data_IF_654595625570
#
_entry.id   IF_654595625570
#
_cell.length_a   1.000
_cell.length_b   1.000
_cell.length_c   1.000
_cell.angle_alpha   90.00
_cell.angle_beta   90.00
_cell.angle_gamma   90.00
#
_symmetry.space_group_name_H-M   'P 1'
#
loop_
_entity.id
_entity.type
_entity.pdbx_description
1 polymer ?
#
# COMPACT_ATOMS: atom_id res chain seq x y z
N UNK A 1 12.43 -11.21 23.97
CA UNK A 1 10.81 -10.72 23.47
C UNK A 1 10.19 -11.85 23.30
N UNK A 2 9.05 -11.57 24.23
CA UNK A 2 7.96 -12.53 25.01
C UNK A 2 7.26 -12.53 23.31
N UNK A 3 7.16 -13.89 23.16
CA UNK A 3 6.10 -14.20 22.00
C UNK A 3 4.92 -14.77 22.14
N UNK A 4 3.47 -14.13 22.00
CA UNK A 4 2.68 -14.56 22.71
C UNK A 4 2.27 -15.93 21.48
N UNK A 5 2.20 -16.97 22.62
CA UNK A 5 1.46 -18.55 22.11
C UNK A 5 0.24 -18.83 21.88
N UNK A 6 -0.42 -17.59 21.82
CA UNK A 6 -2.07 -17.55 21.91
C UNK A 6 -2.69 -16.28 21.65
N UNK A 7 -4.03 -16.06 20.62
CA UNK A 7 -4.46 -15.47 20.33
C UNK A 7 -5.41 -14.52 21.51
N UNK A 8 -5.25 -15.47 22.60
CA UNK A 8 -6.47 -15.30 23.78
C UNK A 8 -5.15 -14.34 24.58
N UNK A 9 -3.80 -14.59 24.56
CA UNK A 9 -2.72 -14.01 25.32
C UNK A 9 -2.31 -12.32 24.67
N UNK A 10 -2.32 -12.42 23.24
CA UNK A 10 -2.31 -11.73 22.61
C UNK A 10 -3.54 -10.47 22.96
N UNK A 11 -4.74 -10.58 22.91
CA UNK A 11 -5.92 -10.22 22.91
C UNK A 11 -5.66 -9.88 24.26
N UNK A 12 -5.22 -9.98 25.69
CA UNK A 12 -5.22 -9.68 26.73
C UNK A 12 -4.34 -8.69 27.07
N UNK A 13 -3.14 -9.24 26.36
CA UNK A 13 -1.62 -7.86 26.20
C UNK A 13 -2.32 -6.64 25.61
N UNK A 14 -3.11 -6.41 24.74
CA UNK A 14 -3.75 -5.40 24.10
C UNK A 14 -4.74 -4.35 25.02
N UNK A 15 -5.52 -5.47 25.27
CA UNK A 15 -6.22 -4.94 26.59
C UNK A 15 -5.65 -4.03 28.00
N UNK A 16 -4.56 -4.77 28.29
CA UNK A 16 -4.02 -4.31 29.23
C UNK A 16 -3.19 -2.60 28.42
N UNK A 17 -2.71 -2.77 27.87
CA UNK A 17 -2.19 -1.85 27.36
C UNK A 17 -3.23 -0.19 27.52
N UNK A 18 -4.70 -0.75 26.10
CA UNK A 18 -5.62 0.27 26.62
C UNK A 18 -5.99 0.52 27.73
N UNK A 19 -6.06 -0.07 28.63
CA UNK A 19 -6.65 0.13 30.07
C UNK A 19 -5.57 0.94 30.87
N UNK A 20 -4.45 0.67 30.50
CA UNK A 20 -3.06 1.60 31.04
C UNK A 20 -3.11 3.22 31.47
N UNK A 21 -3.96 3.51 32.05
CA UNK A 21 -4.16 5.11 31.93
C UNK A 21 -3.04 5.87 32.11
N UNK A 22 -1.81 5.59 33.16
CA UNK A 22 -0.68 6.59 33.19
C UNK A 22 -0.09 6.65 32.38
N UNK A 23 -0.28 6.16 30.67
CA UNK A 23 0.66 6.46 29.74
C UNK A 23 -0.15 7.12 29.02
N UNK A 24 0.43 8.16 28.12
CA UNK A 24 0.22 9.06 26.82
C UNK A 24 -0.32 7.97 25.73
N UNK A 25 -1.17 8.63 24.99
CA UNK A 25 -2.10 7.77 23.65
C UNK A 25 -0.38 7.16 23.07
N UNK A 26 0.72 8.58 22.45
CA UNK A 26 2.11 7.92 21.74
C UNK A 26 2.22 6.99 22.50
N UNK A 27 2.55 6.58 23.94
CA UNK A 27 3.24 5.58 24.84
C UNK A 27 2.24 4.31 24.39
N UNK A 28 0.96 4.67 24.80
CA UNK A 28 0.08 3.50 24.71
C UNK A 28 0.17 3.02 22.76
N UNK A 29 0.30 3.86 22.23
CA UNK A 29 0.04 3.26 20.80
C UNK A 29 1.71 2.65 20.44
N UNK A 30 2.61 3.14 20.52
CA UNK A 30 4.15 2.74 20.55
C UNK A 30 4.03 1.13 21.23
N UNK A 31 3.37 0.82 22.56
CA UNK A 31 3.20 -0.55 23.04
C UNK A 31 2.52 -1.52 22.37
N UNK A 32 1.22 -1.16 21.93
CA UNK A 32 0.41 -1.59 21.09
C UNK A 32 0.98 -1.87 19.28
N UNK A 33 2.31 -0.87 19.23
CA UNK A 33 3.21 -1.19 17.90
C UNK A 33 3.86 -2.53 18.09
N UNK A 34 4.72 -2.72 19.57
CA UNK A 34 5.32 -3.32 19.81
C UNK A 34 4.92 -4.84 20.17
N UNK A 35 3.49 -5.15 20.64
CA UNK A 35 2.83 -6.17 20.72
C UNK A 35 3.06 -6.62 19.21
N UNK A 36 2.11 -6.21 18.25
CA UNK A 36 1.74 -6.69 16.91
C UNK A 36 3.16 -6.95 16.24
N UNK A 37 4.44 -6.53 16.38
CA UNK A 37 5.36 -6.71 16.07
C UNK A 37 5.90 -8.33 16.20
N UNK A 38 5.90 -8.35 17.67
CA UNK A 38 6.30 -9.47 18.54
C UNK A 38 5.30 -11.24 18.04
N UNK A 39 4.28 -10.79 17.63
CA UNK A 39 3.15 -11.28 16.94
C UNK A 39 2.92 -11.79 15.59
N UNK A 40 3.91 -11.08 14.49
CA UNK A 40 3.80 -11.31 13.20
C UNK A 40 4.55 -12.99 13.19
N UNK A 41 4.19 -13.58 12.02
CA UNK A 41 5.22 -14.59 11.93
C UNK A 41 6.02 -14.16 10.99
N UNK A 42 6.94 -13.83 10.37
CA UNK A 42 7.71 -13.75 8.89
C UNK A 42 7.66 -14.58 8.37
N UNK A 43 7.60 -14.82 7.13
CA UNK A 43 7.92 -15.60 6.19
C UNK A 43 9.42 -16.93 6.44
N UNK A 44 10.08 -16.36 6.87
CA UNK A 44 11.18 -17.48 7.28
C UNK A 44 10.87 -17.90 8.64
N UNK A 45 9.89 -17.85 9.97
CA UNK A 45 9.58 -18.30 11.33
C UNK A 45 10.44 -19.30 11.60
N UNK A 46 10.76 -20.16 10.95
CA UNK A 46 11.20 -21.91 11.45
C UNK A 46 12.73 -21.71 11.31
N UNK A 47 13.10 -20.26 10.94
CA UNK A 47 14.98 -20.34 11.00
C UNK A 47 15.65 -19.53 12.33
N UNK A 48 16.07 -20.77 13.31
CA UNK A 48 16.26 -19.89 14.55
C UNK A 48 18.15 -18.56 14.05
N UNK A 49 18.48 -19.00 12.98
CA UNK A 49 19.62 -18.60 13.09
C UNK A 49 19.32 -16.66 12.33
N UNK A 50 17.77 -16.99 11.65
CA UNK A 50 17.47 -15.31 11.13
C UNK A 50 16.96 -14.97 12.50
N UNK A 51 16.80 -15.42 13.47
CA UNK A 51 16.09 -14.67 15.06
C UNK A 51 17.18 -14.40 15.54
N UNK A 52 18.02 -15.40 15.57
CA UNK A 52 19.50 -14.74 16.14
C UNK A 52 20.19 -13.99 15.62
N UNK A 53 20.16 -13.72 14.17
CA UNK A 53 20.56 -12.42 13.64
C UNK A 53 20.19 -11.16 13.89
N UNK A 54 18.47 -11.03 13.64
CA UNK A 54 17.46 -10.00 14.04
C UNK A 54 17.69 -9.89 15.46
N UNK A 55 18.22 -10.99 16.83
CA UNK A 55 18.25 -10.23 17.83
C UNK A 55 19.29 -9.35 18.28
N UNK A 56 20.38 -9.85 17.45
CA UNK A 56 22.12 -9.31 17.44
C UNK A 56 21.78 -7.93 16.70
N UNK A 57 20.78 -7.58 15.80
CA UNK A 57 21.04 -6.44 14.91
C UNK A 57 21.89 -6.50 13.95
N UNK A 58 22.54 -7.26 13.53
CA UNK A 58 22.52 -7.91 12.32
C UNK A 58 21.71 -7.79 10.75
N UNK A 59 20.44 -7.90 10.68
CA UNK A 59 19.84 -8.33 10.02
C UNK A 59 18.67 -6.76 10.99
N UNK A 60 18.06 -5.92 10.18
CA UNK A 60 16.97 -4.97 10.33
C UNK A 60 16.13 -4.60 9.79
N UNK A 61 14.85 -4.60 9.90
CA UNK A 61 14.16 -3.55 9.15
C UNK A 61 14.49 -2.65 8.71
N UNK A 62 13.77 -2.65 7.37
CA UNK A 62 13.97 -0.78 7.38
C UNK A 62 12.60 0.16 7.47
N UNK A 63 12.43 -0.17 8.46
CA UNK A 63 11.40 -0.03 9.50
C UNK A 63 11.74 1.76 9.56
N UNK A 64 11.16 2.94 8.95
CA UNK A 64 11.43 4.31 9.08
C UNK A 64 10.14 4.81 10.23
N UNK A 65 10.03 4.17 11.34
CA UNK A 65 8.78 4.79 11.80
C UNK A 65 8.26 3.54 12.41
N UNK A 66 8.47 2.89 13.93
CA UNK A 66 8.01 2.54 14.85
C UNK A 66 6.69 1.75 14.47
N UNK A 67 6.60 1.15 13.46
CA UNK A 67 5.85 0.01 13.12
C UNK A 67 5.36 -1.05 14.20
N UNK A 68 4.14 -1.60 13.84
CA UNK A 68 3.23 -1.83 12.88
C UNK A 68 1.84 -1.45 12.80
N UNK A 69 1.77 -0.12 13.77
CA UNK A 69 0.22 0.41 13.83
C UNK A 69 0.58 1.65 13.12
N UNK A 70 1.51 1.99 12.59
CA UNK A 70 2.14 2.84 11.44
C UNK A 70 3.08 2.71 10.04
N UNK A 71 1.56 1.57 9.41
CA UNK A 71 1.86 1.04 8.27
C UNK A 71 3.04 2.14 7.08
N UNK A 72 4.02 1.69 6.65
CA UNK A 72 4.81 2.17 5.75
C UNK A 72 3.94 3.29 4.49
N UNK A 73 3.09 2.08 4.02
CA UNK A 73 2.07 2.33 3.13
C UNK A 73 0.67 1.74 3.38
N UNK A 74 -0.73 2.18 2.63
CA UNK A 74 -1.77 1.61 2.32
C UNK A 74 -1.79 1.10 1.32
N UNK A 75 -2.09 -0.45 0.99
CA UNK A 75 -2.34 -1.27 -0.48
C UNK A 75 -3.70 -1.30 -0.18
N UNK A 76 -4.86 -0.82 -1.04
CA UNK A 76 -6.58 -0.97 -0.68
C UNK A 76 -5.91 -2.35 -1.96
N UNK A 77 -7.44 -2.94 -1.99
CA UNK A 77 -7.32 -3.44 -2.92
C UNK A 77 -8.12 -3.06 -4.11
N UNK A 78 -6.83 -2.81 -5.00
CA UNK A 78 -7.39 -2.35 -6.57
C UNK A 78 -7.87 -3.14 -7.23
N UNK A 79 -7.81 -4.40 -7.02
CA UNK A 79 -8.13 -5.45 -8.17
C UNK A 79 -9.54 -5.53 -8.10
N UNK A 80 -10.07 -5.74 -6.52
CA UNK A 80 -10.68 -5.95 -6.44
C UNK A 80 -12.59 -4.84 -7.07
N UNK A 81 -11.25 -3.42 -6.41
CA UNK A 81 -11.98 -2.38 -6.86
C UNK A 81 -12.74 -2.13 -8.53
N UNK A 82 -11.07 -2.49 -9.01
CA UNK A 82 -11.60 -2.19 -10.26
C UNK A 82 -13.24 -3.45 -10.97
N UNK A 83 -12.83 -4.37 -10.42
CA UNK A 83 -13.71 -5.35 -10.63
C UNK A 83 -15.25 -4.84 -10.25
N UNK A 84 -15.06 -4.74 -8.92
CA UNK A 84 -16.42 -4.86 -8.32
C UNK A 84 -17.36 -3.60 -8.12
N UNK A 85 -16.46 -2.53 -8.84
CA UNK A 85 -16.75 -1.14 -7.95
C UNK A 85 -16.87 -0.66 -6.58
N UNK A 86 -17.62 0.13 -6.37
CA UNK A 86 -17.48 0.56 -4.90
C UNK A 86 -18.94 1.03 -4.56
N UNK A 87 -19.56 0.44 -3.83
CA UNK A 87 -21.37 1.25 -3.55
C UNK A 87 -21.08 2.53 -2.53
N UNK A 88 -20.11 2.24 -1.71
CA UNK A 88 -19.71 3.72 -0.99
C UNK A 88 -19.20 4.72 -1.83
N UNK A 89 -18.94 4.57 -2.45
CA UNK A 89 -18.09 5.99 -3.70
C UNK A 89 -18.89 5.99 -4.63
N UNK A 90 -20.04 4.97 -5.02
CA UNK A 90 -20.67 5.07 -6.24
C UNK A 90 -20.15 4.81 -7.36
N UNK A 91 -19.70 3.95 -7.32
CA UNK A 91 -18.79 3.77 -8.86
C UNK A 91 -18.46 2.81 -8.88
N UNK A 92 -19.78 2.27 -10.21
CA UNK A 92 -19.79 1.01 -11.01
C UNK A 92 -18.35 0.71 -11.71
N UNK A 93 -17.98 -0.54 -11.65
CA UNK A 93 -16.99 -1.39 -12.36
C UNK A 93 -16.56 -0.75 -13.85
N UNK A 94 -15.39 -0.36 -13.94
CA UNK A 94 -14.68 0.54 -14.76
C UNK A 94 -14.88 -0.17 -16.20
N UNK A 95 -15.49 0.39 -17.58
CA UNK A 95 -15.25 -0.20 -18.60
C UNK A 95 -13.97 0.02 -20.08
N UNK A 96 -14.10 1.22 -19.63
CA UNK A 96 -12.80 2.10 -20.32
C UNK A 96 -11.74 2.23 -19.49
N UNK A 97 -10.48 2.17 -20.13
CA UNK A 97 -9.20 2.94 -19.49
C UNK A 97 -8.95 4.41 -18.92
N UNK A 98 -9.95 5.05 -19.58
CA UNK A 98 -10.43 6.63 -18.60
C UNK A 98 -11.22 6.02 -17.53
N UNK A 99 -11.68 5.06 -17.11
CA UNK A 99 -12.99 5.18 -16.01
C UNK A 99 -12.20 3.99 -14.83
N UNK A 100 -11.49 3.28 -15.67
CA UNK A 100 -10.22 2.67 -14.64
C UNK A 100 -9.19 3.83 -13.95
N UNK A 101 -8.58 4.89 -14.70
CA UNK A 101 -7.94 5.36 -14.85
C UNK A 101 -8.20 6.60 -13.46
N UNK A 102 -9.68 6.94 -13.71
CA UNK A 102 -10.07 8.12 -12.69
C UNK A 102 -10.78 7.52 -11.22
N UNK A 103 -11.00 6.24 -11.92
CA UNK A 103 -11.43 5.25 -10.61
C UNK A 103 -10.43 4.86 -9.57
N UNK A 104 -9.21 4.75 -9.72
CA UNK A 104 -8.09 4.94 -9.25
C UNK A 104 -7.60 6.24 -8.53
N UNK A 105 -7.72 7.19 -9.28
CA UNK A 105 -7.64 8.20 -8.65
C UNK A 105 -8.50 9.00 -7.72
N UNK A 106 -9.99 8.60 -7.74
CA UNK A 106 -10.70 9.01 -6.77
C UNK A 106 -10.47 7.98 -5.42
N UNK A 107 -9.87 6.47 -5.55
CA UNK A 107 -9.53 5.96 -4.44
C UNK A 107 -8.04 6.35 -3.98
N UNK A 108 -7.06 6.46 -4.59
CA UNK A 108 -5.92 7.22 -4.21
C UNK A 108 -6.18 8.70 -3.06
N UNK A 109 -6.77 9.36 -4.00
CA UNK A 109 -7.23 10.44 -3.15
C UNK A 109 -7.91 10.31 -1.91
N UNK A 110 -8.99 9.15 -1.89
CA UNK A 110 -9.79 9.10 -1.10
C UNK A 110 -9.13 8.12 -0.13
N UNK A 111 -8.37 7.43 0.34
CA UNK A 111 -7.56 6.53 1.30
C UNK A 111 -6.83 7.54 1.89
N UNK A 112 -5.85 8.12 1.58
CA UNK A 112 -5.19 9.19 2.88
C UNK A 112 -6.27 10.39 3.25
N UNK A 113 -7.06 10.54 2.65
CA UNK A 113 -7.68 11.38 3.34
C UNK A 113 -8.56 11.21 4.91
N UNK A 114 -8.69 9.54 4.80
CA UNK A 114 -9.36 8.78 5.64
C UNK A 114 -8.12 8.36 7.18
N UNK A 115 -6.69 7.93 6.32
CA UNK A 115 -5.62 7.01 7.24
C UNK A 115 -4.38 7.74 7.76
N UNK A 116 -4.22 8.98 6.75
CA UNK A 116 -2.98 9.84 6.82
C UNK A 116 -2.48 9.02 6.06
N UNK A 117 -1.89 7.84 6.01
CA UNK A 117 -0.88 7.17 5.28
C UNK A 117 -0.75 7.05 3.93
N UNK A 118 0.38 7.01 2.73
CA UNK A 118 1.15 7.23 2.36
C UNK A 118 0.20 5.98 1.49
N UNK A 119 -0.82 5.96 -0.08
CA UNK A 119 -1.03 4.83 -0.44
C UNK A 119 0.02 4.16 -1.48
N UNK A 120 0.08 3.24 -1.63
CA UNK A 120 0.91 2.17 -2.78
C UNK A 120 -0.45 1.83 -3.49
N UNK A 121 0.13 1.95 -5.22
CA UNK A 121 -1.48 1.35 -5.57
C UNK A 121 -0.84 -0.21 -6.30
N UNK A 122 0.25 -0.34 -5.96
CA UNK A 122 0.56 -2.18 -6.22
C UNK A 122 1.37 -2.13 -7.67
N UNK A 123 1.20 -3.25 -9.12
CA UNK A 123 1.49 -3.38 -9.99
C UNK A 123 0.78 -2.50 -10.68
N UNK A 124 0.98 -1.43 -11.09
CA UNK A 124 0.27 -0.29 -12.26
C UNK A 124 -0.32 -0.77 -13.52
N UNK A 125 0.81 -1.53 -13.59
CA UNK A 125 1.19 -2.37 -15.54
C UNK A 125 -0.17 -3.36 -15.22
N UNK A 126 0.04 -3.86 -14.34
CA UNK A 126 -1.15 -5.27 -14.67
C UNK A 126 -2.26 -4.90 -14.38
N UNK A 127 -2.92 -4.07 -13.48
CA UNK A 127 -4.05 -2.97 -12.79
C UNK A 127 -5.03 -2.98 -14.35
N UNK A 128 -3.82 -2.29 -14.99
CA UNK A 128 -4.56 -0.93 -16.24
C UNK A 128 -4.01 -2.12 -17.58
N UNK A 129 -3.66 -3.62 -17.65
CA UNK A 129 -3.61 -4.01 -18.78
C UNK A 129 -4.45 -4.34 -19.81
N UNK A 130 -5.71 -4.98 -18.66
CA UNK A 130 -6.70 -5.21 -19.12
C UNK A 130 -7.90 -3.82 -20.05
N UNK A 131 -7.37 -2.82 -19.68
CA UNK A 131 -8.03 -1.64 -20.09
C UNK A 131 -7.09 -1.48 -21.17
N UNK A 132 -5.96 -1.33 -21.15
CA UNK A 132 -5.04 -0.77 -22.55
C UNK A 132 -4.68 -1.63 -23.16
N UNK A 133 -4.92 -2.87 -23.50
CA UNK A 133 -5.48 -4.01 -24.47
C UNK A 133 -6.23 -3.79 -25.67
N UNK A 134 -7.69 -2.99 -24.86
CA UNK A 134 -9.09 -2.92 -25.74
C UNK A 134 -8.97 -1.89 -26.52
N UNK A 135 -7.73 -0.48 -25.79
CA UNK A 135 -7.82 1.00 -25.91
C UNK A 135 -7.14 0.69 -27.12
N UNK A 136 -7.60 1.79 -28.42
CA UNK A 136 -6.38 2.17 -29.03
C UNK A 136 -4.55 3.01 -28.61
N UNK A 137 -3.84 2.71 -29.44
CA UNK A 137 -2.77 2.91 -28.57
C UNK A 137 -2.60 4.59 -28.48
N UNK A 138 -2.75 5.54 -29.31
CA UNK A 138 -2.75 7.06 -29.29
C UNK A 138 -3.91 7.37 -28.04
N UNK A 139 -5.12 6.98 -27.80
CA UNK A 139 -5.65 7.42 -26.75
C UNK A 139 -5.20 6.66 -25.51
N UNK A 140 -4.63 5.65 -25.18
CA UNK A 140 -4.05 5.13 -24.38
C UNK A 140 -2.81 5.94 -23.63
N UNK A 141 -1.82 5.92 -24.72
CA UNK A 141 -0.96 7.03 -24.49
C UNK A 141 -1.56 8.65 -23.59
N UNK A 142 -2.57 9.13 -24.26
CA UNK A 142 -3.07 10.00 -23.67
C UNK A 142 -3.62 10.20 -22.38
N UNK A 143 -4.45 9.06 -22.26
CA UNK A 143 -4.72 8.53 -20.96
C UNK A 143 -3.67 8.39 -19.98
N UNK A 144 -2.79 7.64 -19.83
CA UNK A 144 -2.02 7.57 -19.13
C UNK A 144 -1.17 8.70 -18.69
N UNK A 145 -0.50 9.26 -19.83
CA UNK A 145 0.23 10.82 -19.23
C UNK A 145 -0.71 11.30 -18.41
N UNK A 146 -1.88 11.73 -18.98
CA UNK A 146 -3.02 12.39 -17.58
C UNK A 146 -2.97 12.06 -16.85
N UNK A 147 -3.14 10.71 -16.33
CA UNK A 147 -3.32 10.01 -15.30
C UNK A 147 -1.69 10.01 -14.47
N UNK A 148 -0.28 9.44 -15.02
CA UNK A 148 0.77 10.12 -14.24
C UNK A 148 0.45 11.83 -13.78
N UNK A 149 0.56 12.73 -14.90
CA UNK A 149 0.83 13.66 -14.50
C UNK A 149 -0.55 14.40 -12.84
N UNK A 150 -1.78 13.41 -13.17
CA UNK A 150 -2.35 13.78 -11.56
C UNK A 150 -1.35 13.44 -10.42
N UNK A 151 -1.23 12.41 -10.65
CA UNK A 151 -0.31 11.66 -9.81
C UNK A 151 0.96 12.34 -8.98
N UNK A 152 1.58 12.85 -10.06
CA UNK A 152 2.64 13.85 -9.70
C UNK A 152 2.62 15.51 -9.45
N UNK A 153 1.64 15.66 -9.96
CA UNK A 153 1.29 17.59 -9.46
C UNK A 153 0.33 17.57 -9.13
N UNK A 154 -0.49 16.73 -8.29
CA UNK A 154 -1.40 17.02 -7.23
C UNK A 154 -0.65 17.17 -6.44
N UNK A 155 -0.93 18.81 -5.39
CA UNK A 155 -0.66 19.19 -4.34
C UNK A 155 -1.20 18.16 -2.83
N UNK A 156 -0.82 17.07 -2.46
CA UNK A 156 -1.59 16.10 -1.65
C UNK A 156 -0.08 15.98 -0.84
N UNK A 157 -0.34 15.63 0.54
CA UNK A 157 0.79 15.13 1.50
C UNK A 157 1.26 13.86 1.18
N UNK A 158 0.65 13.24 -0.28
CA UNK A 158 0.43 12.07 0.13
C UNK A 158 1.45 11.37 -0.63
N UNK A 159 2.99 10.67 -0.79
CA UNK A 159 3.63 10.20 -1.91
C UNK A 159 2.83 8.99 -2.77
N UNK A 160 2.66 8.90 -3.77
CA UNK A 160 2.40 8.24 -4.73
C UNK A 160 3.16 6.82 -4.93
N UNK A 161 2.86 5.98 -4.63
CA UNK A 161 4.24 4.56 -5.23
C UNK A 161 3.44 3.58 -6.09
N UNK A 162 4.06 3.01 -7.07
CA UNK A 162 3.50 2.02 -7.51
C UNK A 162 4.68 1.21 -8.25
N UNK A 163 4.04 -0.31 -8.74
CA UNK A 163 5.47 -0.86 -9.60
C UNK A 163 5.09 -1.07 -10.98
N UNK A 164 5.68 -1.28 -11.81
CA UNK A 164 5.96 -1.53 -13.27
C UNK A 164 6.77 -2.85 -12.99
N UNK A 165 6.25 -3.94 -14.14
CA UNK A 165 6.97 -5.35 -13.78
C UNK A 165 7.03 -5.87 -12.59
N UNK A 166 7.31 -7.30 -12.66
CA UNK A 166 8.45 -7.67 -12.96
C UNK A 166 8.06 -8.45 -14.36
N UNK A 167 6.79 -8.12 -15.06
CA UNK A 167 7.05 -9.44 -16.29
C UNK A 167 6.67 -8.14 -17.55
N UNK A 168 6.77 -8.02 -18.30
CA UNK A 168 6.99 -7.13 -19.84
C UNK A 168 5.06 -7.24 -20.26
N UNK A 169 4.90 -6.14 -19.92
CA UNK A 169 3.33 -5.80 -20.35
C UNK A 169 3.49 -4.83 -21.59
N UNK A 170 2.66 -4.54 -21.97
CA UNK A 170 2.07 -3.88 -22.93
C UNK A 170 2.07 -1.86 -22.65
N UNK A 171 1.08 -2.17 -21.31
CA UNK A 171 0.86 -1.04 -20.08
C UNK A 171 2.38 -0.72 -19.69
N UNK A 172 3.47 -1.86 -19.43
CA UNK A 172 4.40 -0.90 -18.85
C UNK A 172 5.23 -0.59 -20.10
N UNK A 173 5.45 -1.05 -20.73
CA UNK A 173 5.99 -0.63 -21.89
C UNK A 173 5.86 0.62 -22.08
N UNK A 174 4.27 1.16 -22.08
CA UNK A 174 3.94 3.00 -22.67
C UNK A 174 4.47 3.41 -21.01
N UNK A 175 3.87 3.07 -19.77
CA UNK A 175 4.71 3.89 -18.23
C UNK A 175 5.63 4.34 -18.16
N UNK A 176 7.16 3.46 -18.82
CA UNK A 176 7.89 3.55 -18.81
C UNK A 176 8.37 4.75 -19.68
N UNK A 177 8.03 4.63 -20.98
CA UNK A 177 8.22 5.51 -22.24
C UNK A 177 7.87 6.73 -21.43
N UNK A 178 6.42 6.81 -20.97
CA UNK A 178 5.66 8.51 -20.88
C UNK A 178 6.52 8.73 -19.22
N UNK A 179 7.08 7.97 -18.29
CA UNK A 179 7.69 8.55 -17.37
C UNK A 179 9.27 9.23 -18.00
N UNK A 180 10.09 8.40 -18.79
CA UNK A 180 11.28 9.24 -19.25
C UNK A 180 10.79 10.11 -20.18
N UNK A 181 9.45 10.50 -20.53
CA UNK A 181 8.68 12.22 -21.11
C UNK A 181 8.66 12.75 -20.35
N UNK A 182 7.96 12.39 -19.27
CA UNK A 182 7.98 13.68 -18.21
C UNK A 182 9.00 13.99 -17.47
N UNK A 183 10.20 12.94 -17.01
CA UNK A 183 11.53 14.00 -16.27
C UNK A 183 12.34 14.13 -17.30
N UNK A 184 12.30 14.56 -18.87
CA UNK A 184 12.92 15.18 -19.31
C UNK A 184 12.03 16.99 -19.71
#
# INVERSE_FOLDING_TARGET
MERFFTMDEFHQAVRDVQKDTAQTYEQQTFRLAKLAENSLDYPVANDDAFYDLYAKGEICDLDEGHAPYAPRYILPDYEKFLKEGSEFLRIEPPKTLLEATTALLIMYHHVPSITRFPVYIGALDDLLEPFVETTDEEAARGILKSFLMQLDRTVDDSFCHANIGPYETKTGNLLLELLEELQS
#
